data_IF_486881798424
#
_entry.id   IF_486881798424
#
_cell.length_a   1.000
_cell.length_b   1.000
_cell.length_c   1.000
_cell.angle_alpha   90.00
_cell.angle_beta   90.00
_cell.angle_gamma   90.00
#
_symmetry.space_group_name_H-M   'P 1'
#
loop_
_entity.id
_entity.type
_entity.pdbx_description
1 polymer ?
#
# COMPACT_ATOMS: atom_id res chain seq x y z
N UNK A 1 -61.36 11.83 -28.35
CA UNK A 1 -59.67 13.00 -28.11
C UNK A 1 -60.04 13.00 -26.35
N UNK A 2 -58.62 12.57 -26.01
CA UNK A 2 -58.34 12.68 -24.26
C UNK A 2 -57.72 13.99 -24.20
N UNK A 3 -58.78 14.51 -23.33
CA UNK A 3 -58.67 16.02 -22.87
C UNK A 3 -57.30 15.38 -21.77
N UNK A 4 -56.00 16.40 -22.12
CA UNK A 4 -54.70 15.94 -21.28
C UNK A 4 -55.57 16.51 -19.41
N UNK A 5 -55.18 15.16 -18.96
CA UNK A 5 -55.44 15.63 -17.49
C UNK A 5 -55.20 16.84 -17.13
N UNK A 6 -53.55 17.23 -17.37
CA UNK A 6 -53.25 18.68 -16.24
C UNK A 6 -53.86 19.82 -17.21
N UNK A 7 -54.47 19.50 -18.54
CA UNK A 7 -55.41 20.85 -18.70
C UNK A 7 -56.84 21.16 -17.62
N UNK A 8 -57.20 19.70 -17.71
CA UNK A 8 -57.98 19.60 -17.12
C UNK A 8 -58.22 19.99 -15.71
N UNK A 9 -57.13 19.89 -14.84
CA UNK A 9 -56.76 19.57 -13.38
C UNK A 9 -56.34 21.25 -13.57
N UNK A 10 -56.51 22.00 -14.27
CA UNK A 10 -56.03 23.57 -14.20
C UNK A 10 -56.91 24.71 -14.54
N UNK A 11 -57.98 23.95 -15.41
CA UNK A 11 -59.12 24.74 -15.14
C UNK A 11 -60.29 24.36 -13.99
N UNK A 12 -60.33 22.70 -13.60
CA UNK A 12 -60.67 22.47 -12.30
C UNK A 12 -60.27 23.74 -11.50
N UNK A 13 -58.63 23.44 -10.92
CA UNK A 13 -58.36 24.40 -9.80
C UNK A 13 -58.78 26.25 -9.92
N UNK A 14 -58.81 26.73 -11.62
CA UNK A 14 -59.63 28.05 -11.46
C UNK A 14 -60.26 28.16 -10.70
N UNK A 15 -61.65 27.01 -11.37
CA UNK A 15 -63.25 27.11 -10.60
C UNK A 15 -63.22 26.83 -9.34
N UNK A 16 -61.76 25.72 -8.64
CA UNK A 16 -61.84 26.12 -7.38
C UNK A 16 -61.73 27.09 -5.97
N UNK A 17 -61.22 28.15 -6.83
CA UNK A 17 -60.74 29.39 -6.56
C UNK A 17 -61.28 29.95 -6.59
N UNK A 18 -62.69 30.00 -7.19
CA UNK A 18 -64.16 30.89 -6.92
C UNK A 18 -64.54 30.98 -5.60
N UNK A 19 -64.50 29.83 -4.86
CA UNK A 19 -64.79 29.22 -3.81
C UNK A 19 -63.97 30.16 -2.85
N UNK A 20 -62.89 31.00 -2.67
CA UNK A 20 -62.01 31.14 -1.93
C UNK A 20 -62.43 30.77 -0.73
N UNK A 21 -61.86 29.72 -0.19
CA UNK A 21 -61.70 28.58 0.77
C UNK A 21 -60.53 28.99 1.14
N UNK A 22 -60.18 28.27 2.25
CA UNK A 22 -58.81 28.21 3.84
C UNK A 22 -58.11 27.10 2.59
N UNK A 23 -56.73 27.12 2.07
CA UNK A 23 -56.07 26.41 1.96
C UNK A 23 -56.01 25.91 0.57
N UNK A 24 -56.25 27.33 -0.63
CA UNK A 24 -56.38 26.90 -1.65
C UNK A 24 -55.06 28.10 -2.73
N UNK A 25 -54.01 28.07 -2.16
CA UNK A 25 -53.52 29.28 -2.98
C UNK A 25 -52.86 28.44 -3.89
N UNK A 26 -52.12 27.30 -4.23
CA UNK A 26 -51.39 26.47 -5.05
C UNK A 26 -52.50 25.29 -5.43
N UNK A 27 -52.01 24.39 -6.64
CA UNK A 27 -52.31 22.93 -6.44
C UNK A 27 -51.81 22.14 -6.09
N UNK A 28 -50.88 22.29 -5.03
CA UNK A 28 -50.34 21.11 -3.96
C UNK A 28 -51.29 21.37 -2.56
N UNK A 29 -51.94 22.45 -2.05
CA UNK A 29 -52.38 22.57 -1.04
C UNK A 29 -54.19 21.80 -1.10
N UNK A 30 -53.97 21.62 -2.37
CA UNK A 30 -55.74 20.46 -2.82
C UNK A 30 -55.07 19.29 -2.41
N UNK A 31 -53.67 18.79 -2.26
CA UNK A 31 -53.31 17.51 -1.62
C UNK A 31 -54.13 17.47 -0.34
N UNK A 32 -53.74 17.79 0.65
CA UNK A 32 -54.78 17.70 1.93
C UNK A 32 -55.94 17.59 2.34
N UNK A 33 -56.91 17.53 1.01
CA UNK A 33 -58.19 17.54 0.80
C UNK A 33 -59.30 18.54 2.06
N UNK A 34 -58.40 19.58 2.71
CA UNK A 34 -58.79 20.50 3.36
C UNK A 34 -59.88 21.61 2.48
N UNK A 35 -58.70 22.11 1.58
CA UNK A 35 -59.62 22.84 0.82
C UNK A 35 -60.80 22.09 0.23
N UNK A 36 -60.86 20.65 -0.58
CA UNK A 36 -61.93 19.95 -0.99
C UNK A 36 -63.16 20.36 -0.16
N UNK A 37 -63.03 19.94 1.26
CA UNK A 37 -63.90 19.71 2.08
C UNK A 37 -64.73 21.37 2.37
N UNK A 38 -63.97 22.52 2.80
CA UNK A 38 -64.78 23.59 2.88
C UNK A 38 -65.58 23.93 1.63
N UNK A 39 -64.96 23.80 0.34
CA UNK A 39 -65.82 23.96 -0.97
C UNK A 39 -67.27 23.15 -1.12
N UNK A 40 -67.38 21.84 -0.03
CA UNK A 40 -68.17 20.43 -0.66
C UNK A 40 -69.46 20.94 0.92
N UNK A 41 -68.64 21.65 1.78
CA UNK A 41 -69.25 21.70 2.42
C UNK A 41 -70.33 23.78 2.41
N UNK A 42 -69.38 24.07 1.35
CA UNK A 42 -69.87 25.48 0.98
C UNK A 42 -70.89 25.30 -0.07
N UNK A 43 -71.12 23.77 -0.90
CA UNK A 43 -72.20 23.56 -2.05
C UNK A 43 -73.03 23.07 -1.27
N UNK A 44 -73.54 22.26 -0.16
CA UNK A 44 -74.51 22.18 0.36
C UNK A 44 -74.18 21.06 2.16
N UNK A 45 -74.15 22.53 2.64
CA UNK A 45 -73.91 22.50 4.25
C UNK A 45 -74.87 22.05 4.46
N UNK A 46 -76.32 21.34 4.22
CA UNK A 46 -77.04 20.20 4.94
C UNK A 46 -76.41 19.17 4.52
N UNK A 47 -75.74 18.48 3.77
CA UNK A 47 -75.21 17.35 3.78
C UNK A 47 -73.43 16.98 4.56
N UNK A 48 -72.83 18.22 4.08
CA UNK A 48 -71.86 18.50 4.06
C UNK A 48 -71.70 19.22 5.50
N UNK A 49 -72.24 19.15 6.55
CA UNK A 49 -72.37 19.81 7.79
C UNK A 49 -70.79 20.22 8.57
N UNK A 50 -70.90 21.04 8.91
CA UNK A 50 -70.11 21.62 10.33
C UNK A 50 -69.31 20.29 11.07
N UNK A 51 -69.71 18.71 11.43
CA UNK A 51 -69.94 17.27 12.26
C UNK A 51 -68.84 17.04 11.10
N UNK A 52 -68.77 16.57 9.90
CA UNK A 52 -68.22 15.97 9.29
C UNK A 52 -66.92 16.71 8.42
N UNK A 53 -67.13 18.22 8.51
CA UNK A 53 -66.14 19.07 8.17
C UNK A 53 -64.84 18.99 9.17
N UNK A 54 -65.34 19.10 10.34
CA UNK A 54 -64.37 18.41 11.44
C UNK A 54 -63.82 17.62 11.56
N UNK A 55 -64.33 16.36 11.01
CA UNK A 55 -63.44 15.22 11.21
C UNK A 55 -62.47 15.33 9.38
N UNK A 56 -62.06 16.16 8.76
CA UNK A 56 -60.81 16.46 7.92
C UNK A 56 -60.03 17.17 8.82
N UNK A 57 -58.74 16.81 9.00
CA UNK A 57 -57.88 17.50 10.02
C UNK A 57 -56.95 18.02 9.11
N UNK A 58 -56.97 19.52 9.03
CA UNK A 58 -55.23 20.41 8.74
C UNK A 58 -54.55 20.14 10.05
N UNK A 59 -53.18 19.73 9.31
CA UNK A 59 -51.71 19.11 9.92
C UNK A 59 -50.68 19.43 8.99
N UNK A 60 -49.61 19.74 9.46
CA UNK A 60 -48.52 19.96 8.94
C UNK A 60 -48.50 19.34 7.44
N UNK A 61 -47.60 19.63 6.56
CA UNK A 61 -47.45 19.73 5.22
C UNK A 61 -46.78 18.33 4.65
N UNK A 62 -46.01 18.07 6.14
CA UNK A 62 -45.23 16.41 5.84
C UNK A 62 -46.07 15.38 6.29
N UNK A 63 -47.27 14.84 6.64
CA UNK A 63 -47.79 14.27 6.76
C UNK A 63 -49.19 13.51 5.60
N UNK A 64 -48.23 13.01 4.85
CA UNK A 64 -48.68 12.28 3.90
C UNK A 64 -50.07 11.23 3.55
N UNK A 65 -49.98 10.69 5.19
CA UNK A 65 -50.75 9.24 5.95
C UNK A 65 -52.46 10.24 6.32
N UNK A 66 -51.69 11.29 7.02
CA UNK A 66 -53.03 11.98 7.20
C UNK A 66 -53.74 12.65 5.90
N UNK A 67 -53.18 13.01 5.04
CA UNK A 67 -53.65 13.42 3.30
C UNK A 67 -54.11 12.30 2.67
N UNK A 68 -53.60 11.02 2.72
CA UNK A 68 -54.53 10.03 2.14
C UNK A 68 -55.47 9.76 2.93
N UNK A 69 -55.68 9.83 4.15
CA UNK A 69 -56.90 9.61 5.01
C UNK A 69 -57.86 10.73 5.35
N UNK A 70 -57.85 12.24 4.71
CA UNK A 70 -58.77 13.21 4.73
C UNK A 70 -59.13 12.67 3.24
N UNK A 71 -58.28 12.62 1.93
CA UNK A 71 -58.89 12.12 0.38
C UNK A 71 -60.13 10.99 0.33
N UNK A 72 -59.65 9.65 1.19
CA UNK A 72 -60.38 8.80 1.58
C UNK A 72 -61.90 9.53 2.17
N UNK A 73 -61.72 9.78 2.89
CA UNK A 73 -63.04 10.66 3.85
C UNK A 73 -63.67 11.56 2.87
N UNK A 74 -63.23 12.13 2.35
CA UNK A 74 -64.20 13.00 0.89
C UNK A 74 -64.43 12.02 -0.03
N UNK A 75 -63.41 11.16 -0.84
CA UNK A 75 -64.46 10.32 -1.37
C UNK A 75 -65.34 9.67 -0.92
N UNK A 76 -65.32 8.65 0.20
CA UNK A 76 -66.73 7.99 0.83
C UNK A 76 -67.75 9.04 1.00
N UNK A 77 -67.27 10.24 1.05
CA UNK A 77 -69.08 10.89 1.74
C UNK A 77 -69.15 11.75 0.29
N UNK A 78 -68.29 11.84 -0.77
CA UNK A 78 -69.06 12.39 -1.95
C UNK A 78 -69.61 11.38 -2.98
N UNK A 79 -69.28 10.14 -3.25
CA UNK A 79 -69.54 8.63 -3.05
C UNK A 79 -71.02 8.30 -2.56
N UNK A 80 -71.39 8.79 -1.14
CA UNK A 80 -72.38 8.09 -0.59
C UNK A 80 -73.41 10.03 -1.36
N UNK A 81 -73.16 10.74 -1.26
CA UNK A 81 -73.93 11.93 -1.69
C UNK A 81 -74.64 11.78 -3.12
N UNK A 82 -73.51 11.49 -4.11
CA UNK A 82 -74.08 10.83 -5.45
C UNK A 82 -75.44 10.09 -5.04
N UNK A 83 -74.48 8.74 -4.29
CA UNK A 83 -75.97 7.70 -4.49
C UNK A 83 -77.28 8.04 -3.24
N UNK A 84 -76.87 8.63 -2.46
CA UNK A 84 -78.52 9.10 -1.69
C UNK A 84 -79.31 10.41 -1.77
N UNK A 85 -78.65 11.46 -2.23
CA UNK A 85 -79.06 12.59 -2.55
C UNK A 85 -79.13 12.92 -3.97
N UNK A 86 -78.19 12.52 -4.81
CA UNK A 86 -78.79 12.83 -6.20
C UNK A 86 -79.24 11.51 -6.85
N UNK A 87 -79.18 10.62 -6.69
CA UNK A 87 -79.74 9.19 -7.00
C UNK A 87 -79.05 8.49 -8.37
N UNK A 88 -77.73 8.84 -8.89
CA UNK A 88 -76.63 8.47 -9.67
C UNK A 88 -75.53 7.63 -9.08
N UNK A 89 -75.24 6.88 -10.09
CA UNK A 89 -74.07 5.67 -9.60
C UNK A 89 -72.76 6.71 -10.47
N UNK A 90 -71.69 6.90 -9.78
CA UNK A 90 -70.57 7.00 -10.10
C UNK A 90 -69.46 5.90 -11.02
N UNK A 91 -69.25 6.28 -12.74
CA UNK A 91 -68.87 5.14 -13.25
C UNK A 91 -67.65 5.07 -12.12
N UNK A 92 -66.97 3.48 -12.52
CA UNK A 92 -65.48 3.26 -11.57
C UNK A 92 -64.72 4.02 -12.54
N UNK A 93 -64.80 4.30 -13.63
CA UNK A 93 -63.33 5.16 -14.19
C UNK A 93 -63.24 6.27 -14.29
N UNK A 94 -64.12 7.28 -13.44
CA UNK A 94 -64.37 8.74 -12.78
C UNK A 94 -63.54 8.65 -10.99
N UNK A 95 -63.75 7.67 -10.32
CA UNK A 95 -62.94 7.41 -8.94
C UNK A 95 -61.76 7.70 -8.76
N UNK A 96 -61.19 8.68 -8.36
CA UNK A 96 -59.95 9.02 -7.89
C UNK A 96 -59.28 7.72 -7.06
N UNK A 97 -58.26 7.25 -7.62
CA UNK A 97 -57.55 6.36 -7.12
C UNK A 97 -56.45 6.55 -6.02
N UNK A 98 -57.25 6.71 -4.88
CA UNK A 98 -56.65 6.74 -3.94
C UNK A 98 -55.79 6.39 -3.21
N UNK A 99 -55.83 4.63 -3.45
CA UNK A 99 -55.34 3.29 -3.09
C UNK A 99 -53.61 4.13 -3.81
N UNK A 100 -54.11 4.00 -4.94
CA UNK A 100 -52.36 4.15 -6.00
C UNK A 100 -51.58 5.22 -5.79
N UNK A 101 -51.90 5.97 -4.93
CA UNK A 101 -51.67 7.43 -4.38
C UNK A 101 -51.12 7.13 -3.09
N UNK A 102 -51.40 5.99 -2.51
CA UNK A 102 -50.87 5.69 -1.05
C UNK A 102 -49.96 4.54 -1.49
N UNK A 103 -49.69 3.61 -2.05
CA UNK A 103 -48.38 3.13 -2.32
C UNK A 103 -47.29 3.81 -3.48
N UNK A 104 -48.19 4.37 -4.13
CA UNK A 104 -46.84 5.61 -4.66
C UNK A 104 -46.12 5.90 -3.58
N UNK A 105 -46.62 6.48 -2.87
CA UNK A 105 -46.20 7.23 -1.50
C UNK A 105 -45.89 6.72 -0.92
N UNK A 106 -45.94 5.17 -0.47
CA UNK A 106 -45.29 4.69 0.07
C UNK A 106 -43.37 3.81 0.15
N UNK A 107 -43.60 3.98 -1.48
CA UNK A 107 -42.67 3.63 -2.10
C UNK A 107 -41.85 4.83 -2.62
N UNK A 108 -42.39 5.70 -2.81
CA UNK A 108 -41.68 6.88 -2.78
C UNK A 108 -40.69 7.26 -1.28
N UNK A 109 -41.42 7.18 -0.23
CA UNK A 109 -40.10 7.14 1.17
C UNK A 109 -39.79 6.34 1.26
N UNK A 110 -39.94 4.73 0.85
CA UNK A 110 -38.57 3.73 1.15
C UNK A 110 -37.60 3.61 0.38
N UNK A 111 -38.10 4.29 -0.83
CA UNK A 111 -36.86 5.04 -2.05
C UNK A 111 -36.00 6.16 -0.99
N UNK A 112 -36.30 7.11 -0.40
CA UNK A 112 -35.93 7.97 0.21
C UNK A 112 -34.81 7.97 1.56
N UNK A 113 -35.56 6.65 2.20
CA UNK A 113 -35.06 6.06 3.22
C UNK A 113 -33.76 5.04 2.86
N UNK A 114 -34.01 4.77 1.76
CA UNK A 114 -32.49 3.57 1.78
C UNK A 114 -31.44 4.84 0.83
N UNK A 115 -31.85 5.94 -0.16
CA UNK A 115 -30.74 7.35 -0.28
C UNK A 115 -29.97 7.34 0.84
N UNK A 116 -31.14 7.83 1.72
CA UNK A 116 -30.47 8.61 3.17
C UNK A 116 -29.27 8.14 3.52
N UNK A 117 -29.97 6.50 3.97
CA UNK A 117 -29.05 5.41 4.46
C UNK A 117 -27.29 5.58 3.47
N UNK A 118 -27.75 5.04 1.91
CA UNK A 118 -26.51 5.40 0.91
C UNK A 118 -25.81 6.21 1.36
N UNK A 119 -26.15 7.44 1.22
CA UNK A 119 -25.88 8.58 1.53
C UNK A 119 -24.79 8.62 2.88
N UNK A 120 -25.53 8.18 4.13
CA UNK A 120 -24.79 7.86 5.26
C UNK A 120 -23.62 7.08 5.20
N UNK A 121 -23.68 6.02 4.41
CA UNK A 121 -22.95 5.05 3.93
C UNK A 121 -21.48 5.48 3.25
N UNK A 122 -21.87 6.61 1.98
CA UNK A 122 -21.23 6.61 1.55
C UNK A 122 -20.08 8.01 2.74
N UNK A 123 -20.86 8.88 3.40
CA UNK A 123 -20.49 9.99 4.10
C UNK A 123 -19.25 8.70 4.24
N UNK A 124 -20.09 8.35 5.75
CA UNK A 124 -18.58 7.64 6.37
C UNK A 124 -17.12 6.31 5.72
N UNK A 125 -17.74 6.05 4.65
CA UNK A 125 -16.13 6.01 3.30
C UNK A 125 -15.70 6.80 2.80
N UNK A 126 -16.19 8.36 2.91
CA UNK A 126 -15.39 9.34 2.67
C UNK A 126 -14.73 9.99 3.49
N UNK A 127 -15.29 10.11 4.71
CA UNK A 127 -14.62 10.28 6.16
C UNK A 127 -12.90 9.47 6.51
N UNK A 128 -13.05 7.95 5.87
CA UNK A 128 -12.06 7.39 6.27
C UNK A 128 -11.10 7.60 4.77
N UNK A 129 -11.54 8.14 3.95
CA UNK A 129 -10.61 8.23 2.86
C UNK A 129 -9.95 9.59 2.75
N UNK A 130 -10.61 10.26 3.65
CA UNK A 130 -9.88 12.01 4.19
C UNK A 130 -8.49 11.60 4.71
N UNK A 131 -8.63 10.49 6.16
CA UNK A 131 -8.59 9.98 7.02
C UNK A 131 -6.68 9.28 6.68
N UNK A 132 -7.39 8.47 5.77
CA UNK A 132 -6.03 8.08 4.78
C UNK A 132 -5.16 8.93 3.82
N UNK A 133 -5.80 10.15 3.20
CA UNK A 133 -5.23 10.96 2.94
C UNK A 133 -4.19 11.65 3.54
N UNK A 134 -4.75 11.87 4.28
CA UNK A 134 -3.72 12.74 6.01
C UNK A 134 -2.57 11.81 6.15
N UNK A 135 -2.95 10.24 6.39
CA UNK A 135 -1.79 9.63 6.70
C UNK A 135 -0.87 9.37 5.97
N UNK A 136 -1.22 9.27 4.39
CA UNK A 136 -0.30 8.82 3.19
C UNK A 136 0.22 10.16 3.09
N UNK A 137 -0.14 11.24 3.25
CA UNK A 137 0.31 13.17 3.30
C UNK A 137 1.48 12.64 4.13
N UNK A 138 1.07 12.97 5.71
CA UNK A 138 2.29 12.85 6.67
C UNK A 138 3.41 11.62 6.25
N UNK A 139 3.14 10.48 6.20
CA UNK A 139 3.82 9.86 5.59
C UNK A 139 5.11 9.94 4.64
N UNK A 140 4.44 10.85 3.79
CA UNK A 140 5.47 11.32 2.50
C UNK A 140 6.53 12.39 3.29
N UNK A 141 5.54 12.97 3.68
CA UNK A 141 6.83 14.52 4.53
C UNK A 141 7.58 13.89 5.38
N UNK A 142 7.34 12.55 5.90
CA UNK A 142 8.43 12.00 7.13
C UNK A 142 9.51 11.49 6.57
N UNK A 143 8.94 10.46 5.46
CA UNK A 143 9.79 10.00 4.39
C UNK A 143 10.72 10.57 3.59
N UNK A 144 10.43 12.08 2.76
CA UNK A 144 11.48 13.25 2.65
C UNK A 144 11.94 13.79 3.44
N UNK A 145 11.47 14.09 4.55
CA UNK A 145 12.89 14.25 5.67
C UNK A 145 13.78 13.17 6.00
N UNK A 146 13.18 12.41 6.07
CA UNK A 146 14.10 11.64 6.66
C UNK A 146 15.39 11.08 5.82
N UNK A 147 14.82 11.11 3.78
CA UNK A 147 15.61 11.19 2.84
C UNK A 147 16.53 12.08 2.65
N UNK A 148 16.40 13.32 3.20
CA UNK A 148 17.27 14.80 3.04
C UNK A 148 18.25 14.68 4.14
N UNK A 149 17.93 14.11 5.51
CA UNK A 149 18.74 13.49 6.01
C UNK A 149 20.11 12.74 5.84
N UNK A 150 19.09 11.54 5.27
CA UNK A 150 20.43 10.68 4.74
C UNK A 150 21.25 10.95 4.11
N UNK A 151 20.78 11.96 3.13
CA UNK A 151 21.92 12.70 2.06
C UNK A 151 22.81 13.45 2.92
N UNK A 152 22.53 14.29 3.81
CA UNK A 152 23.34 14.80 4.76
C UNK A 152 24.50 14.29 5.30
N UNK A 153 24.05 12.86 5.85
CA UNK A 153 25.06 12.03 6.38
C UNK A 153 25.76 11.36 5.37
N UNK A 154 25.08 11.15 4.60
CA UNK A 154 26.25 10.44 3.39
C UNK A 154 27.05 11.80 3.10
N UNK A 155 26.81 13.13 2.72
CA UNK A 155 28.10 13.94 2.96
C UNK A 155 28.89 14.38 3.43
N UNK A 156 28.26 14.02 5.04
CA UNK A 156 29.50 14.41 5.92
C UNK A 156 30.11 13.03 6.12
N UNK A 157 29.48 11.60 5.94
CA UNK A 157 30.65 10.39 5.82
C UNK A 157 31.47 10.68 4.91
N UNK A 158 31.16 10.85 3.54
CA UNK A 158 32.33 11.39 2.81
C UNK A 158 33.16 12.12 2.97
N UNK A 159 32.95 13.15 3.12
CA UNK A 159 33.77 14.43 4.04
C UNK A 159 34.89 13.90 4.81
N UNK A 160 34.24 12.75 5.40
CA UNK A 160 35.37 12.51 6.65
C UNK A 160 36.17 11.35 6.25
N UNK A 161 35.89 10.48 5.25
CA UNK A 161 36.57 9.59 4.62
C UNK A 161 37.62 10.40 4.25
N UNK A 162 37.41 11.21 2.83
CA UNK A 162 38.01 11.63 2.25
C UNK A 162 39.82 12.66 3.14
N UNK A 163 39.04 12.70 4.07
CA UNK A 163 39.63 13.34 5.46
C UNK A 163 41.14 12.18 5.44
N UNK A 164 40.44 11.38 6.56
CA UNK A 164 40.84 9.86 7.11
C UNK A 164 41.90 9.58 5.53
N UNK A 165 41.84 9.02 4.16
CA UNK A 165 41.83 8.79 3.42
C UNK A 165 43.24 9.20 2.79
N UNK A 166 43.38 10.72 3.03
CA UNK A 166 44.64 11.97 2.87
C UNK A 166 45.67 11.58 4.36
N UNK A 167 44.93 11.58 5.24
CA UNK A 167 45.85 11.55 6.94
C UNK A 167 46.35 10.06 6.12
N UNK A 168 45.97 8.76 5.99
CA UNK A 168 46.42 7.55 6.03
C UNK A 168 47.64 7.81 4.90
N UNK A 169 47.38 8.42 3.66
CA UNK A 169 48.54 8.75 2.59
C UNK A 169 49.77 9.47 3.26
N UNK A 170 49.39 10.52 3.93
CA UNK A 170 50.35 11.25 4.79
C UNK A 170 51.25 10.31 5.39
N UNK A 171 50.37 9.52 6.66
CA UNK A 171 51.43 8.24 7.38
C UNK A 171 52.23 7.57 6.64
N UNK A 172 51.49 7.53 5.36
CA UNK A 172 52.55 6.11 3.88
C UNK A 172 53.44 6.76 4.22
N UNK A 173 53.68 8.19 3.76
CA UNK A 173 54.63 9.20 2.85
C UNK A 173 55.78 8.95 4.37
N UNK A 174 55.34 8.98 5.39
CA UNK A 174 56.12 9.79 6.82
C UNK A 174 56.82 8.07 7.11
N UNK A 175 56.13 7.40 6.90
CA UNK A 175 56.61 5.96 6.89
C UNK A 175 57.68 5.60 6.05
N UNK A 176 57.52 5.77 5.03
CA UNK A 176 58.38 5.79 3.81
C UNK A 176 60.09 6.63 3.85
N UNK A 177 59.75 8.00 4.49
CA UNK A 177 60.54 9.24 4.84
C UNK A 177 61.49 8.55 5.86
N UNK A 178 60.85 8.40 6.93
CA UNK A 178 61.38 7.43 8.35
C UNK A 178 62.59 5.79 7.73
N UNK A 179 61.85 5.37 6.60
CA UNK A 179 62.76 4.21 6.43
C UNK A 179 63.72 4.61 5.38
N UNK A 180 63.64 5.90 4.60
CA UNK A 180 64.81 6.24 3.64
C UNK A 180 65.70 6.47 4.77
N UNK A 181 65.48 7.66 5.20
CA UNK A 181 66.14 7.89 6.44
C UNK A 181 67.23 7.12 7.49
N UNK A 182 66.57 6.00 7.60
CA UNK A 182 67.28 4.95 8.70
C UNK A 182 68.10 4.19 7.65
N UNK A 183 67.96 3.87 6.29
CA UNK A 183 68.21 3.12 5.27
C UNK A 183 70.02 3.99 5.18
N UNK A 184 69.33 5.65 5.17
CA UNK A 184 70.68 6.57 4.56
C UNK A 184 71.55 6.55 5.90
N UNK A 185 70.83 6.26 7.11
CA UNK A 185 72.15 6.41 8.64
C UNK A 185 72.91 5.01 8.92
N UNK A 186 72.10 4.44 7.86
CA UNK A 186 72.99 2.69 8.19
C UNK A 186 74.13 2.70 7.55
N UNK A 187 73.88 3.07 6.07
CA UNK A 187 74.73 3.65 4.72
C UNK A 187 75.59 4.63 5.47
N UNK A 188 75.44 5.61 6.15
CA UNK A 188 76.69 6.81 6.52
C UNK A 188 77.46 5.96 8.09
N UNK A 189 76.86 5.22 8.91
CA UNK A 189 77.67 4.28 9.68
C UNK A 189 78.38 3.36 9.12
N UNK A 190 77.89 2.63 8.26
CA UNK A 190 78.77 1.63 7.55
C UNK A 190 80.21 2.29 6.68
N UNK A 191 79.87 3.31 6.25
CA UNK A 191 80.85 4.32 5.65
C UNK A 191 82.03 4.76 6.32
N UNK A 192 81.36 5.38 8.10
CA UNK A 192 82.51 5.45 9.13
C UNK A 192 82.98 4.31 9.80
N UNK A 193 82.04 3.52 9.78
CA UNK A 193 83.18 2.23 9.96
C UNK A 193 84.47 1.59 9.52
N UNK A 194 84.19 1.94 7.66
CA UNK A 194 85.05 1.68 6.69
C UNK A 194 86.19 2.15 7.02
N UNK A 195 85.75 3.97 6.67
CA UNK A 195 86.91 4.86 7.55
C UNK A 195 87.81 4.88 8.20
N UNK A 196 86.66 4.32 9.23
CA UNK A 196 87.71 3.78 10.85
C UNK A 196 88.56 2.79 10.52
N UNK A 197 88.29 1.83 9.60
CA UNK A 197 89.23 0.60 9.54
C UNK A 197 90.58 0.92 8.83
N UNK A 198 90.38 1.88 7.62
CA UNK A 198 91.23 2.08 6.54
C UNK A 198 92.68 2.82 7.70
N UNK A 199 91.55 3.94 8.44
CA UNK A 199 92.49 5.08 9.23
C UNK A 199 93.38 3.77 10.28
N UNK A 200 92.84 2.99 10.58
CA UNK A 200 93.96 2.03 11.37
C UNK A 200 95.07 0.92 10.70
N UNK A 201 94.86 0.71 9.25
CA UNK A 201 95.87 0.73 8.55
C UNK A 201 96.92 1.36 7.93
N UNK A 202 96.94 2.45 8.41
CA UNK A 202 97.94 3.67 8.33
C UNK A 202 99.27 3.48 9.23
N UNK A 203 98.71 2.40 10.26
CA UNK A 203 100.09 2.73 11.67
C UNK A 203 100.53 1.37 11.48
N UNK A 204 101.14 0.77 10.25
CA UNK A 204 101.66 -0.49 10.18
C UNK A 204 101.15 -1.78 9.78
N UNK A 205 101.52 -2.74 8.89
CA UNK A 205 101.68 -3.77 8.16
C UNK A 205 100.37 -4.21 7.14
N UNK A 206 100.59 -4.00 6.11
CA UNK A 206 100.24 -5.15 5.42
C UNK A 206 99.98 -6.89 5.92
N UNK A 207 98.54 -6.79 6.21
CA UNK A 207 98.13 -7.71 6.19
C UNK A 207 96.85 -7.82 5.17
N UNK A 208 96.68 -8.37 4.42
CA UNK A 208 95.77 -9.04 3.18
C UNK A 208 94.80 -9.85 4.40
N UNK A 209 93.67 -9.75 4.29
CA UNK A 209 92.94 -11.37 3.82
C UNK A 209 93.17 -12.00 5.28
N UNK A 210 94.06 -11.88 6.45
CA UNK A 210 93.90 -12.29 7.36
C UNK A 210 92.66 -12.29 8.53
N UNK A 211 91.91 -11.41 8.64
CA UNK A 211 90.90 -10.67 9.05
C UNK A 211 90.02 -11.46 9.00
N UNK A 212 89.59 -12.34 7.99
CA UNK A 212 88.78 -13.04 7.28
C UNK A 212 89.30 -14.63 8.00
N UNK A 213 90.29 -14.83 8.28
CA UNK A 213 90.80 -15.98 8.76
C UNK A 213 91.48 -16.28 10.39
N UNK A 214 91.48 -15.05 11.22
CA UNK A 214 91.37 -15.09 12.32
C UNK A 214 90.32 -14.65 13.13
N UNK A 215 88.94 -14.89 12.80
CA UNK A 215 87.53 -15.10 13.72
C UNK A 215 87.80 -16.62 14.21
N UNK A 216 87.73 -16.29 15.62
CA UNK A 216 87.83 -17.61 16.83
C UNK A 216 86.77 -18.39 15.99
N UNK A 217 86.87 -19.70 15.67
CA UNK A 217 85.51 -20.80 15.42
C UNK A 217 84.50 -20.68 16.00
N UNK A 218 84.81 -20.10 17.45
CA UNK A 218 83.54 -20.10 18.56
C UNK A 218 82.56 -19.11 17.96
N UNK A 219 83.35 -17.83 17.85
CA UNK A 219 82.88 -16.50 17.08
C UNK A 219 82.03 -16.61 15.69
N UNK A 220 82.83 -17.63 14.73
CA UNK A 220 81.45 -17.54 13.39
C UNK A 220 80.44 -18.86 14.02
N UNK A 221 80.68 -19.64 14.86
CA UNK A 221 79.78 -20.29 15.32
C UNK A 221 78.53 -19.64 16.32
N UNK A 222 79.15 -19.00 17.05
CA UNK A 222 78.15 -17.76 17.54
C UNK A 222 77.27 -16.54 16.80
N UNK A 223 77.53 -16.30 15.62
CA UNK A 223 77.46 -15.88 14.46
C UNK A 223 76.61 -16.51 13.58
N UNK A 224 76.29 -17.59 13.27
CA UNK A 224 75.88 -18.46 12.69
C UNK A 224 74.40 -19.08 13.23
N UNK A 225 74.73 -19.57 14.47
CA UNK A 225 73.39 -19.79 15.57
C UNK A 225 72.63 -18.82 15.70
N UNK A 226 73.30 -17.26 15.77
CA UNK A 226 71.99 -15.72 15.99
C UNK A 226 71.97 -15.53 15.40
N UNK A 227 72.34 -15.62 13.60
CA UNK A 227 71.63 -15.79 12.40
C UNK A 227 70.62 -16.96 12.14
N UNK A 228 70.60 -18.06 12.58
CA UNK A 228 69.28 -19.26 12.33
C UNK A 228 68.82 -18.54 13.67
N UNK A 229 68.40 -18.11 14.90
CA UNK A 229 67.61 -18.07 16.12
C UNK A 229 67.05 -16.40 15.30
N UNK A 230 68.29 -15.05 14.95
CA UNK A 230 66.89 -14.55 14.43
C UNK A 230 66.06 -14.74 12.72
N UNK A 231 66.71 -15.45 11.78
CA UNK A 231 65.84 -16.44 10.95
C UNK A 231 64.38 -16.72 11.41
N UNK A 232 64.52 -17.93 12.84
CA UNK A 232 63.64 -18.28 12.84
C UNK A 232 62.70 -17.43 13.83
N UNK A 233 63.11 -16.09 14.86
CA UNK A 233 62.29 -15.12 15.32
C UNK A 233 61.50 -14.53 14.54
N UNK A 234 62.40 -14.06 13.17
CA UNK A 234 61.39 -13.29 12.10
C UNK A 234 59.82 -14.30 12.27
N UNK A 235 60.19 -15.55 11.35
CA UNK A 235 58.98 -16.41 10.79
C UNK A 235 58.13 -16.34 12.27
N UNK A 236 58.52 -16.70 13.48
CA UNK A 236 58.00 -16.20 14.75
C UNK A 236 56.24 -14.95 14.60
N UNK A 237 57.57 -14.02 14.24
CA UNK A 237 56.80 -12.75 14.33
C UNK A 237 55.82 -12.81 13.50
N UNK A 238 56.34 -12.93 12.25
CA UNK A 238 55.33 -13.25 10.69
C UNK A 238 53.94 -14.06 10.80
N UNK A 239 54.36 -14.89 11.85
CA UNK A 239 52.94 -15.78 12.06
C UNK A 239 52.08 -15.29 13.22
N UNK A 240 52.60 -14.79 14.32
CA UNK A 240 52.04 -13.93 15.18
C UNK A 240 51.33 -12.51 14.40
N UNK A 241 52.23 -12.17 13.46
CA UNK A 241 51.23 -10.98 12.74
C UNK A 241 49.93 -11.40 11.84
N UNK A 242 50.06 -12.73 10.86
CA UNK A 242 48.83 -13.43 10.64
C UNK A 242 47.82 -13.83 11.35
N UNK A 243 48.34 -14.47 12.85
CA UNK A 243 47.40 -14.66 13.72
C UNK A 243 46.59 -13.39 14.53
N UNK A 244 47.04 -12.66 14.46
CA UNK A 244 46.72 -11.01 14.70
C UNK A 244 45.74 -11.08 14.16
N UNK A 245 45.95 -10.97 12.67
CA UNK A 245 45.31 -10.06 10.97
C UNK A 245 43.61 -11.36 11.16
N UNK A 246 43.91 -12.55 11.58
CA UNK A 246 42.99 -13.50 11.42
C UNK A 246 42.14 -13.26 12.68
N UNK A 247 42.48 -12.96 13.92
CA UNK A 247 41.58 -12.92 15.17
C UNK A 247 40.74 -11.43 15.05
N UNK A 248 41.26 -10.22 14.32
CA UNK A 248 41.06 -9.08 14.19
C UNK A 248 39.65 -9.50 13.29
N UNK A 249 40.12 -10.01 11.66
CA UNK A 249 38.80 -10.36 11.31
C UNK A 249 37.54 -11.07 11.31
N UNK A 250 37.96 -12.21 12.86
CA UNK A 250 36.47 -12.97 13.46
C UNK A 250 36.26 -11.59 14.46
N UNK A 251 36.92 -10.89 15.07
CA UNK A 251 36.24 -9.78 15.55
C UNK A 251 35.20 -8.86 14.71
N UNK A 252 35.96 -8.24 14.05
CA UNK A 252 35.34 -7.68 13.03
C UNK A 252 34.17 -8.48 12.21
N UNK A 253 34.04 -9.84 11.95
CA UNK A 253 32.52 -10.57 11.71
C UNK A 253 31.99 -11.01 12.96
N UNK A 254 32.22 -10.89 13.94
CA UNK A 254 31.52 -11.01 15.08
C UNK A 254 30.61 -9.97 15.59
N UNK A 255 31.37 -8.25 15.28
CA UNK A 255 30.91 -7.49 15.55
C UNK A 255 29.47 -7.51 14.87
N UNK A 256 30.23 -7.39 12.86
CA UNK A 256 28.92 -7.21 11.76
C UNK A 256 27.70 -8.20 12.57
N UNK A 257 28.05 -9.08 12.65
CA UNK A 257 26.81 -10.27 13.20
C UNK A 257 26.11 -9.90 14.39
N UNK A 258 26.36 -9.03 15.01
CA UNK A 258 26.25 -8.72 16.68
C UNK A 258 25.03 -7.48 16.35
N UNK A 259 25.47 -6.70 15.31
CA UNK A 259 24.72 -5.42 14.94
C UNK A 259 23.58 -6.27 14.05
N UNK A 260 23.83 -6.49 13.33
CA UNK A 260 22.67 -7.14 12.33
C UNK A 260 21.40 -7.76 13.67
N UNK A 261 21.82 -8.70 14.10
CA UNK A 261 21.08 -9.47 15.51
C UNK A 261 20.48 -8.40 16.68
N UNK A 262 21.61 -7.24 16.61
CA UNK A 262 20.66 -5.38 17.24
C UNK A 262 20.04 -5.45 16.44
N UNK A 263 20.02 -4.71 15.36
CA UNK A 263 18.85 -4.21 14.74
C UNK A 263 17.79 -5.09 14.03
N UNK A 264 17.88 -6.34 14.47
CA UNK A 264 16.45 -7.82 14.22
C UNK A 264 15.89 -7.69 15.43
N UNK A 265 16.56 -7.36 16.68
CA UNK A 265 15.87 -7.64 17.50
C UNK A 265 14.74 -6.21 18.36
N UNK A 266 16.02 -4.64 17.22
CA UNK A 266 15.12 -3.62 17.41
C UNK A 266 13.89 -3.69 15.97
N UNK A 267 13.64 -4.19 15.38
CA UNK A 267 12.75 -4.28 14.65
C UNK A 267 11.71 -5.66 15.29
N UNK A 268 12.07 -6.58 16.30
CA UNK A 268 11.22 -7.61 16.67
C UNK A 268 10.59 -6.67 17.65
N UNK A 269 11.01 -5.71 18.09
CA UNK A 269 10.53 -4.79 19.87
C UNK A 269 9.14 -4.63 18.41
N UNK A 270 9.61 -3.26 18.08
CA UNK A 270 8.73 -2.58 17.40
C UNK A 270 7.36 -3.14 16.77
N UNK A 271 7.46 -4.46 15.91
CA UNK A 271 6.30 -5.12 15.40
C UNK A 271 5.75 -5.99 17.10
N UNK A 272 6.57 -6.37 17.99
CA UNK A 272 5.76 -6.63 19.48
C UNK A 272 4.73 -5.57 19.79
N UNK A 273 5.45 -4.31 19.91
CA UNK A 273 4.68 -2.83 20.46
C UNK A 273 3.71 -2.54 19.64
N UNK A 274 3.28 -2.88 18.37
CA UNK A 274 2.24 -2.71 17.38
C UNK A 274 1.44 -3.71 17.69
N UNK A 275 2.02 -4.82 17.43
CA UNK A 275 0.52 -6.37 18.01
C UNK A 275 0.10 -6.00 18.98
N UNK A 276 0.71 -5.41 20.44
CA UNK A 276 0.15 -4.99 21.43
C UNK A 276 -0.71 -3.90 21.10
N UNK A 277 -0.49 -2.81 20.65
CA UNK A 277 -1.24 -1.51 20.45
C UNK A 277 -2.75 -2.24 19.52
N UNK A 278 -2.05 -2.69 18.62
CA UNK A 278 -3.33 -3.47 18.04
C UNK A 278 -4.70 -4.55 19.01
N UNK A 279 -3.79 -5.42 20.12
CA UNK A 279 -4.72 -6.20 20.52
C UNK A 279 -5.17 -5.55 21.61
N UNK A 280 -4.87 -3.79 22.39
CA UNK A 280 -5.16 -2.87 23.25
C UNK A 280 -6.75 -2.31 22.52
N UNK A 281 -6.57 -1.94 21.09
CA UNK A 281 -7.48 -1.38 20.66
C UNK A 281 -8.60 -2.08 20.21
N UNK A 282 -8.15 -3.34 19.70
CA UNK A 282 -9.31 -4.48 19.61
C UNK A 282 -10.51 -4.69 21.33
N UNK A 283 -10.04 -5.04 22.24
CA UNK A 283 -10.35 -4.83 23.68
C UNK A 283 -10.76 -3.74 23.62
N UNK A 284 -10.95 -2.32 23.49
CA UNK A 284 -11.08 -0.99 23.43
C UNK A 284 -12.61 -1.45 22.87
N UNK A 285 -12.27 -1.42 21.40
CA UNK A 285 -13.93 -1.78 20.61
C UNK A 285 -14.67 -2.58 21.25
N UNK A 286 -14.32 -4.03 21.52
CA UNK A 286 -14.87 -4.74 22.25
C UNK A 286 -16.09 -4.42 23.67
N UNK A 287 -15.00 -3.82 24.59
CA UNK A 287 -15.64 -3.18 25.77
C UNK A 287 -16.66 -2.39 25.27
N UNK A 288 -16.58 -1.13 24.20
CA UNK A 288 -17.68 0.05 23.80
C UNK A 288 -18.53 -0.74 23.55
N UNK A 289 -18.66 -2.08 22.77
CA UNK A 289 -19.52 -2.67 22.00
C UNK A 289 -20.62 -3.25 22.88
N UNK A 290 -20.09 -3.70 24.17
CA UNK A 290 -20.40 -4.02 25.63
C UNK A 290 -21.44 -3.01 26.07
N UNK A 291 -20.66 -1.91 26.05
CA UNK A 291 -21.43 -0.48 26.79
C UNK A 291 -22.51 0.23 25.98
N UNK A 292 -22.85 -0.35 24.70
CA UNK A 292 -23.78 0.43 23.91
C UNK A 292 -25.24 -0.55 24.26
N UNK A 293 -24.56 -2.26 24.58
CA UNK A 293 -26.10 -2.69 24.91
C UNK A 293 -27.16 -2.42 26.07
N UNK A 294 -26.11 -1.81 27.38
CA UNK A 294 -27.03 -1.63 28.64
C UNK A 294 -27.98 -0.30 28.30
N UNK A 295 -28.26 0.16 27.65
CA UNK A 295 -29.32 1.66 27.34
C UNK A 295 -30.68 0.67 26.63
N UNK A 296 -31.55 0.51 27.59
CA UNK A 296 -33.22 0.27 27.77
C UNK A 296 -33.73 -1.00 28.02
N UNK A 297 -34.26 -0.52 29.42
CA UNK A 297 -35.39 -1.63 30.14
C UNK A 297 -34.53 -2.66 31.14
N UNK A 298 -33.48 -2.50 31.60
CA UNK A 298 -32.96 -3.56 32.49
C UNK A 298 -32.92 -3.83 34.32
N UNK A 299 -34.07 -3.75 34.41
CA UNK A 299 -34.15 -4.21 35.67
C UNK A 299 -35.55 -5.63 35.82
N UNK A 300 -36.64 -5.73 35.26
CA UNK A 300 -37.05 -6.70 35.22
C UNK A 300 -36.77 -7.85 33.98
N UNK A 301 -36.95 -7.18 33.02
CA UNK A 301 -36.12 -7.68 31.71
C UNK A 301 -34.77 -8.56 31.80
N UNK A 302 -34.10 -7.95 33.18
CA UNK A 302 -32.81 -8.57 33.13
C UNK A 302 -32.99 -9.48 34.08
N UNK A 303 -33.46 -9.91 34.78
CA UNK A 303 -33.97 -10.80 35.84
C UNK A 303 -34.37 -12.24 35.02
N UNK A 304 -34.99 -12.15 33.96
CA UNK A 304 -36.13 -13.25 32.86
C UNK A 304 -34.72 -13.22 32.24
N UNK A 305 -34.07 -12.40 31.54
CA UNK A 305 -32.70 -12.74 30.56
C UNK A 305 -31.64 -13.25 31.20
N UNK A 306 -31.17 -13.31 32.59
CA UNK A 306 -30.33 -13.76 33.66
C UNK A 306 -31.01 -15.18 33.49
N UNK A 307 -32.02 -15.83 33.84
CA UNK A 307 -32.36 -16.73 34.33
C UNK A 307 -32.53 -17.46 32.47
N UNK A 308 -33.00 -17.20 31.42
CA UNK A 308 -33.01 -17.93 30.45
C UNK A 308 -31.80 -17.91 30.07
N UNK A 309 -30.67 -16.87 29.88
CA UNK A 309 -29.69 -17.37 29.50
C UNK A 309 -28.50 -17.94 30.38
N UNK A 310 -28.90 -17.93 31.79
CA UNK A 310 -28.05 -18.94 32.61
C UNK A 310 -28.96 -20.56 32.33
N UNK A 311 -30.03 -21.20 31.78
CA UNK A 311 -30.86 -22.00 30.72
C UNK A 311 -30.20 -22.13 29.73
N UNK A 312 -29.71 -21.13 29.24
CA UNK A 312 -28.94 -21.70 27.85
C UNK A 312 -27.46 -21.56 27.80
N UNK A 313 -27.07 -21.33 28.94
CA UNK A 313 -25.45 -21.55 29.12
C UNK A 313 -25.41 -23.35 29.67
N UNK A 314 -26.18 -23.69 30.40
CA UNK A 314 -25.90 -25.25 30.73
C UNK A 314 -26.57 -25.52 29.39
N UNK A 315 -27.29 -25.64 28.63
CA UNK A 315 -27.63 -26.16 27.23
C UNK A 315 -26.51 -26.17 26.38
N UNK A 316 -25.74 -24.78 26.48
CA UNK A 316 -24.78 -24.99 25.57
C UNK A 316 -23.50 -25.67 26.51
N UNK A 317 -23.50 -25.60 27.66
CA UNK A 317 -21.78 -26.59 28.00
C UNK A 317 -22.22 -28.04 27.82
N UNK A 318 -23.30 -27.99 27.76
CA UNK A 318 -24.20 -29.86 27.51
C UNK A 318 -23.97 -30.13 25.65
N UNK A 319 -23.90 -29.25 25.08
CA UNK A 319 -23.98 -29.14 23.97
C UNK A 319 -22.64 -28.68 23.27
N UNK A 320 -21.76 -28.13 23.90
CA UNK A 320 -20.23 -28.01 23.27
C UNK A 320 -19.87 -29.43 23.84
N UNK A 321 -18.95 -29.57 21.88
CA UNK A 321 -18.07 -31.33 22.56
C UNK A 321 -17.12 -30.58 23.42
N UNK A 322 -16.58 -31.12 24.43
CA UNK A 322 -15.81 -30.88 24.78
C UNK A 322 -14.25 -31.26 24.03
N UNK A 323 -13.72 -30.09 23.52
CA UNK A 323 -12.55 -30.24 22.96
C UNK A 323 -11.81 -31.25 22.90
N UNK A 324 -11.59 -32.45 22.17
CA UNK A 324 -11.49 -33.87 22.45
C UNK A 324 -10.08 -34.10 23.00
N UNK A 325 -10.19 -34.47 24.58
CA UNK A 325 -8.30 -35.25 24.73
C UNK A 325 -7.77 -36.00 23.68
N UNK A 326 -8.53 -36.15 22.69
CA UNK A 326 -7.89 -36.99 22.11
C UNK A 326 -7.13 -36.13 20.55
N UNK A 327 -7.75 -35.07 20.83
CA UNK A 327 -7.38 -34.00 19.97
C UNK A 327 -5.70 -33.38 20.10
N UNK A 328 -6.01 -33.05 21.23
CA UNK A 328 -4.81 -32.08 22.33
C UNK A 328 -3.90 -33.65 22.04
N UNK A 329 -3.89 -34.59 22.36
CA UNK A 329 -2.97 -35.84 22.73
C UNK A 329 -2.46 -36.66 20.96
N UNK A 330 -3.40 -35.78 19.97
CA UNK A 330 -2.97 -36.10 18.35
C UNK A 330 -1.93 -34.68 18.03
N UNK A 331 -2.19 -33.81 18.92
CA UNK A 331 -1.17 -32.32 18.57
C UNK A 331 0.05 -32.72 19.22
N UNK A 332 0.28 -33.30 20.32
CA UNK A 332 1.28 -33.71 21.31
C UNK A 332 2.15 -34.72 20.64
N UNK A 333 1.64 -35.81 20.29
CA UNK A 333 2.01 -37.13 19.20
C UNK A 333 2.85 -36.37 18.14
N UNK A 334 2.54 -35.92 17.37
CA UNK A 334 2.58 -35.47 16.31
C UNK A 334 4.03 -34.06 16.85
N UNK A 335 4.05 -33.55 17.68
CA UNK A 335 5.24 -32.57 17.59
C UNK A 335 6.36 -33.30 18.49
N UNK A 336 5.97 -34.46 19.16
CA UNK A 336 7.13 -35.40 19.64
C UNK A 336 7.71 -36.67 17.69
N UNK A 337 7.01 -36.48 16.92
CA UNK A 337 7.17 -37.30 15.83
C UNK A 337 8.27 -36.21 15.50
N UNK A 338 8.17 -35.07 15.39
CA UNK A 338 8.47 -33.58 14.38
C UNK A 338 9.49 -33.67 15.11
N UNK A 339 9.82 -33.35 16.41
CA UNK A 339 10.92 -33.17 16.84
C UNK A 339 12.08 -34.57 17.16
N UNK A 340 11.79 -35.73 17.24
CA UNK A 340 12.32 -36.74 16.79
C UNK A 340 12.48 -36.70 15.49
N UNK A 341 11.81 -36.18 14.41
CA UNK A 341 12.58 -35.85 13.07
C UNK A 341 13.98 -35.54 12.85
N UNK A 342 13.59 -33.94 13.04
CA UNK A 342 14.99 -32.80 13.97
C UNK A 342 15.73 -33.87 14.33
N UNK A 343 16.17 -34.24 15.01
CA UNK A 343 17.30 -34.61 15.77
C UNK A 343 17.81 -36.15 14.46
N UNK A 344 16.76 -36.71 14.21
CA UNK A 344 17.32 -37.71 13.65
C UNK A 344 18.14 -36.75 11.81
N UNK A 345 17.49 -35.55 11.18
CA UNK A 345 17.75 -35.00 10.11
C UNK A 345 19.30 -34.50 10.70
N UNK A 346 19.42 -34.24 12.25
CA UNK A 346 20.61 -32.94 12.61
C UNK A 346 22.15 -34.81 12.64
N UNK A 347 21.43 -35.27 13.40
CA UNK A 347 22.59 -36.86 12.90
C UNK A 347 22.78 -37.22 11.99
N UNK A 348 22.05 -36.98 11.05
CA UNK A 348 21.95 -37.24 9.40
C UNK A 348 22.98 -36.76 8.76
N UNK A 349 23.05 -34.92 9.21
CA UNK A 349 23.87 -33.80 8.81
C UNK A 349 25.07 -34.20 9.04
N UNK A 350 25.47 -34.48 10.35
CA UNK A 350 26.39 -34.40 11.37
C UNK A 350 26.96 -36.01 10.27
N UNK A 351 26.30 -37.00 9.83
CA UNK A 351 27.72 -38.39 9.76
C UNK A 351 27.71 -37.14 7.95
N UNK A 352 27.20 -36.75 7.14
CA UNK A 352 27.12 -36.50 5.94
C UNK A 352 28.40 -35.57 5.97
N UNK A 353 28.92 -34.41 6.83
CA UNK A 353 29.14 -33.68 7.31
C UNK A 353 30.79 -34.79 7.73
N UNK A 354 30.94 -35.65 8.79
CA UNK A 354 31.88 -36.64 8.64
C UNK A 354 32.08 -37.50 7.44
N UNK A 355 31.20 -37.85 6.49
CA UNK A 355 31.75 -38.29 5.12
C UNK A 355 32.43 -37.32 4.52
N UNK A 356 32.10 -35.95 4.33
CA UNK A 356 32.63 -35.24 3.51
C UNK A 356 34.04 -34.49 3.99
N UNK A 357 34.07 -34.55 5.02
CA UNK A 357 35.47 -34.36 5.95
C UNK A 357 36.48 -35.43 5.22
N UNK A 358 35.81 -37.09 5.40
CA UNK A 358 36.93 -37.93 4.41
C UNK A 358 36.95 -37.88 3.68
N UNK A 359 36.19 -37.54 3.05
CA UNK A 359 36.67 -37.30 1.63
C UNK A 359 37.52 -36.04 0.86
N UNK A 360 37.51 -35.12 1.93
CA UNK A 360 38.16 -34.14 1.71
C UNK A 360 39.59 -34.60 2.02
N UNK A 361 39.80 -35.18 2.75
CA UNK A 361 40.77 -35.72 3.52
C UNK A 361 41.57 -36.99 2.30
N UNK A 362 40.88 -37.83 1.99
CA UNK A 362 41.24 -38.63 0.62
C UNK A 362 41.24 -38.10 -0.47
N UNK A 363 40.88 -37.09 -0.23
CA UNK A 363 41.32 -36.00 -1.84
C UNK A 363 42.27 -35.48 -1.58
N UNK A 364 42.28 -34.82 -0.51
CA UNK A 364 44.25 -34.06 0.40
C UNK A 364 45.24 -35.00 -0.35
N UNK A 365 44.93 -36.45 0.44
CA UNK A 365 45.79 -37.56 0.12
C UNK A 365 46.07 -37.96 -1.24
N UNK A 366 45.35 -38.02 -1.94
CA UNK A 366 45.02 -38.43 -3.78
C UNK A 366 45.73 -36.77 -4.22
N UNK A 367 45.76 -35.61 -3.92
CA UNK A 367 45.97 -34.93 -5.16
C UNK A 367 47.68 -34.40 -4.67
N UNK A 368 47.91 -34.34 -3.32
CA UNK A 368 49.41 -34.59 -3.37
C UNK A 368 50.24 -35.63 -4.41
N UNK A 369 49.64 -36.97 -4.87
CA UNK A 369 50.33 -37.76 -5.72
C UNK A 369 50.01 -37.27 -7.83
N UNK A 370 49.09 -36.30 -7.56
CA UNK A 370 49.09 -36.19 -9.07
C UNK A 370 48.68 -35.02 -9.95
N UNK A 371 49.15 -34.47 -10.87
CA UNK A 371 49.93 -33.74 -11.42
C UNK A 371 49.17 -34.15 -12.97
N UNK A 372 48.57 -33.52 -13.60
CA UNK A 372 47.05 -33.54 -14.00
C UNK A 372 47.08 -34.59 -15.41
N UNK A 373 45.79 -35.49 -15.57
CA UNK A 373 45.54 -35.93 -16.65
C UNK A 373 43.75 -35.48 -16.67
N UNK A 374 43.48 -35.23 -18.19
CA UNK A 374 42.58 -34.62 -18.56
C UNK A 374 41.27 -34.97 -18.33
N UNK A 375 40.09 -33.77 -18.85
CA UNK A 375 38.56 -33.90 -18.86
C UNK A 375 38.17 -34.44 -19.14
N UNK A 376 37.04 -35.59 -18.96
CA UNK A 376 36.05 -36.80 -18.66
C UNK A 376 35.26 -35.97 -19.76
N UNK A 377 34.38 -36.69 -20.88
CA UNK A 377 34.15 -36.16 -21.79
C UNK A 377 32.38 -35.59 -21.60
N UNK A 378 31.79 -36.00 -19.97
CA UNK A 378 30.67 -36.16 -19.58
C UNK A 378 30.58 -34.58 -18.88
N UNK A 379 31.92 -34.28 -18.35
CA UNK A 379 32.05 -32.36 -18.49
C UNK A 379 31.96 -31.92 -18.86
N UNK A 380 32.60 -32.60 -20.55
CA UNK A 380 32.93 -31.34 -21.70
C UNK A 380 31.53 -31.25 -22.28
N UNK A 381 30.37 -32.14 -22.18
CA UNK A 381 29.09 -32.51 -23.16
C UNK A 381 28.22 -31.32 -21.82
N UNK A 382 28.16 -31.16 -20.54
CA UNK A 382 27.44 -30.33 -19.49
C UNK A 382 27.83 -29.13 -19.62
N UNK A 383 29.04 -28.12 -20.26
CA UNK A 383 30.00 -27.68 -20.62
C UNK A 383 29.05 -26.87 -22.12
N UNK A 384 28.95 -27.68 -23.06
CA UNK A 384 28.74 -27.64 -24.00
C UNK A 384 26.82 -26.87 -23.69
N UNK A 385 25.73 -27.81 -23.06
CA UNK A 385 25.27 -27.87 -22.75
C UNK A 385 25.01 -26.79 -21.91
N UNK A 386 25.48 -25.72 -20.75
CA UNK A 386 25.31 -24.26 -20.18
C UNK A 386 25.88 -23.50 -20.95
N UNK A 387 26.40 -23.86 -22.14
CA UNK A 387 26.82 -22.43 -23.15
C UNK A 387 25.30 -21.96 -24.26
N UNK A 388 24.31 -23.91 -24.77
CA UNK A 388 23.11 -23.29 -25.49
C UNK A 388 21.98 -22.55 -24.21
N UNK A 389 22.34 -23.36 -23.47
CA UNK A 389 21.30 -22.50 -22.35
C UNK A 389 21.24 -21.19 -22.36
N UNK A 390 22.92 -20.73 -22.05
CA UNK A 390 23.21 -19.31 -21.70
C UNK A 390 22.95 -18.93 -23.38
N UNK A 391 22.99 -18.96 -23.99
CA UNK A 391 22.65 -18.25 -25.77
C UNK A 391 21.34 -18.32 -25.76
N UNK A 392 20.76 -18.99 -25.51
CA UNK A 392 19.11 -19.07 -25.24
C UNK A 392 18.81 -18.31 -24.40
N UNK A 393 18.94 -18.01 -23.23
CA UNK A 393 18.82 -16.62 -21.91
C UNK A 393 18.93 -15.34 -22.67
N UNK A 394 20.34 -15.26 -23.21
CA UNK A 394 20.40 -13.88 -24.16
C UNK A 394 19.32 -13.66 -25.53
N UNK A 395 19.52 -14.72 -26.44
CA UNK A 395 18.26 -14.91 -27.14
C UNK A 395 16.69 -14.03 -26.55
N UNK A 396 16.34 -14.51 -25.94
CA UNK A 396 15.26 -14.43 -24.42
C UNK A 396 15.10 -12.97 -24.18
N UNK A 397 15.99 -12.84 -23.49
CA UNK A 397 16.26 -11.32 -23.20
C UNK A 397 16.57 -10.31 -24.52
N UNK A 398 16.58 -10.50 -25.37
CA UNK A 398 16.93 -9.42 -26.24
C UNK A 398 15.73 -9.44 -26.30
N UNK A 399 14.75 -10.45 -26.93
CA UNK A 399 13.29 -10.49 -27.56
C UNK A 399 12.59 -9.95 -26.59
N UNK A 400 12.56 -9.87 -25.23
CA UNK A 400 11.81 -9.61 -23.93
C UNK A 400 12.33 -7.46 -24.38
N UNK A 401 13.53 -7.31 -24.34
CA UNK A 401 13.87 -6.09 -24.47
C UNK A 401 12.93 -5.38 -25.41
N UNK A 402 12.87 -6.23 -26.30
CA UNK A 402 12.69 -5.37 -28.11
C UNK A 402 11.09 -5.69 -27.76
N UNK A 403 10.20 -5.70 -27.03
CA UNK A 403 9.13 -6.25 -26.67
C UNK A 403 8.53 -5.09 -25.45
N UNK A 404 9.72 -5.45 -24.30
CA UNK A 404 9.05 -3.69 -24.20
C UNK A 404 9.37 -2.77 -24.39
N UNK A 405 10.64 -2.32 -25.06
CA UNK A 405 10.19 -1.15 -26.21
C UNK A 405 9.47 -0.60 -27.03
N UNK A 406 8.71 -1.77 -27.78
CA UNK A 406 7.65 -1.73 -28.26
C UNK A 406 6.53 -1.11 -27.40
N UNK A 407 6.22 -1.71 -26.34
CA UNK A 407 5.25 -1.53 -25.32
C UNK A 407 5.03 -0.46 -24.85
N UNK A 408 6.72 -0.03 -24.53
CA UNK A 408 6.61 2.07 -24.35
C UNK A 408 6.63 3.11 -25.20
N UNK A 409 6.75 2.53 -26.80
CA UNK A 409 6.33 3.06 -27.61
C UNK A 409 5.22 3.51 -27.88
N UNK A 410 4.29 2.11 -28.21
CA UNK A 410 2.61 2.19 -28.08
C UNK A 410 2.13 3.11 -26.87
N UNK A 411 2.83 3.07 -25.41
CA UNK A 411 2.15 4.13 -24.47
C UNK A 411 2.61 4.82 -24.56
N UNK A 412 3.87 5.31 -25.49
CA UNK A 412 3.96 7.11 -25.65
C UNK A 412 2.37 7.69 -26.54
N UNK A 413 2.39 6.89 -27.65
CA UNK A 413 1.70 7.19 -28.76
C UNK A 413 -0.04 7.05 -27.87
N UNK A 414 0.11 6.23 -27.20
CA UNK A 414 -1.62 6.21 -26.53
C UNK A 414 -1.49 7.73 -25.44
N UNK A 415 -0.83 7.87 -24.43
CA UNK A 415 -0.25 9.15 -23.84
C UNK A 415 -0.64 10.30 -25.10
N UNK A 416 -0.20 10.71 -25.75
CA UNK A 416 0.06 11.49 -26.60
C UNK A 416 -1.58 11.88 -27.82
N UNK A 417 -2.20 10.67 -27.84
CA UNK A 417 -3.27 10.52 -28.57
C UNK A 417 -4.01 11.04 -27.69
N UNK A 418 -4.28 11.05 -26.03
CA UNK A 418 -5.36 11.37 -25.04
C UNK A 418 -5.16 12.80 -24.94
N UNK A 419 -4.18 13.07 -24.56
CA UNK A 419 -3.52 14.45 -24.44
C UNK A 419 -3.94 15.24 -25.52
N UNK A 420 -3.83 15.04 -26.48
CA UNK A 420 -4.21 15.67 -27.90
C UNK A 420 -5.88 15.69 -28.00
N UNK A 421 -6.17 14.73 -27.73
CA UNK A 421 -7.57 14.71 -27.40
C UNK A 421 -8.35 15.32 -26.48
N UNK A 422 -7.95 14.94 -25.65
CA UNK A 422 -7.93 16.14 -24.15
C UNK A 422 -8.27 17.99 -24.45
N UNK A 423 -6.85 17.85 -24.91
CA UNK A 423 -6.66 19.37 -25.54
C UNK A 423 -7.67 20.01 -26.51
N UNK A 424 -7.94 18.96 -28.00
CA UNK A 424 -9.24 19.30 -28.90
C UNK A 424 -10.54 19.58 -28.04
N UNK A 425 -10.50 18.63 -27.02
CA UNK A 425 -11.97 18.53 -26.04
C UNK A 425 -12.11 20.10 -25.18
N UNK A 426 -11.21 20.30 -24.95
CA UNK A 426 -10.98 21.26 -24.02
C UNK A 426 -10.89 22.79 -24.77
N UNK A 427 -10.39 22.71 -25.92
CA UNK A 427 -10.63 23.62 -26.78
C UNK A 427 -12.18 24.21 -27.52
N UNK A 428 -12.73 22.63 -27.97
CA UNK A 428 -14.26 22.96 -27.72
C UNK A 428 -15.07 23.30 -26.82
N UNK A 429 -14.73 23.39 -25.36
CA UNK A 429 -15.54 23.86 -24.07
C UNK A 429 -14.92 25.27 -24.34
N UNK A 430 -13.86 25.75 -24.36
CA UNK A 430 -13.21 27.17 -24.62
C UNK A 430 -13.43 27.69 -25.48
N UNK A 431 -14.11 27.32 -26.60
CA UNK A 431 -14.05 27.71 -28.11
C UNK A 431 -16.02 28.63 -27.87
N UNK A 432 -16.58 27.18 -27.22
CA UNK A 432 -18.28 27.35 -26.73
C UNK A 432 -17.95 28.57 -25.88
N UNK A 433 -17.37 28.67 -24.64
CA UNK A 433 -18.12 29.95 -23.75
C UNK A 433 -16.78 31.00 -24.69
N UNK A 434 -16.10 31.41 -25.17
CA UNK A 434 -15.59 32.41 -25.92
C UNK A 434 -16.00 33.38 -26.91
N UNK A 435 -17.21 32.23 -27.90
CA UNK A 435 -18.13 32.46 -28.71
C UNK A 435 -19.06 33.83 -28.41
N UNK A 436 -18.28 34.28 -29.32
CA UNK A 436 -19.12 35.95 -28.70
C UNK A 436 -20.62 35.99 -29.26
N UNK A 437 -21.32 37.17 -28.79
CA UNK A 437 -22.36 36.91 -28.41
C UNK A 437 -23.49 37.39 -30.11
N UNK A 438 -23.76 36.32 -30.92
CA UNK A 438 -24.69 36.55 -31.35
C UNK A 438 -25.02 38.07 -32.57
N UNK A 439 -23.62 37.44 -33.11
CA UNK A 439 -23.65 38.35 -34.62
C UNK A 439 -24.26 37.43 -35.62
N UNK A 440 -26.04 37.43 -35.63
CA UNK A 440 -26.66 37.21 -36.31
C UNK A 440 -26.29 37.06 -38.19
N UNK A 441 -25.92 36.36 -38.86
CA UNK A 441 -25.70 36.48 -39.98
C UNK A 441 -26.95 36.18 -40.54
N UNK A 442 -27.26 37.80 -41.46
CA UNK A 442 -28.22 37.86 -42.09
C UNK A 442 -28.07 37.20 -43.08
N UNK A 443 -29.20 36.02 -43.47
CA UNK A 443 -29.91 34.87 -44.25
C UNK A 443 -28.98 34.89 -45.84
N UNK A 444 -28.97 36.22 -46.15
CA UNK A 444 -28.00 36.86 -47.48
C UNK A 444 -26.48 36.39 -47.36
N UNK A 445 -25.98 36.77 -45.51
CA UNK A 445 -24.94 36.20 -46.13
C UNK A 445 -24.48 34.26 -46.05
N UNK A 446 -25.09 33.89 -45.37
CA UNK A 446 -25.35 32.28 -45.27
C UNK A 446 -25.20 31.77 -46.82
N UNK A 447 -27.02 32.28 -47.51
CA UNK A 447 -26.69 32.34 -49.24
C UNK A 447 -25.82 32.45 -49.80
N UNK A 448 -24.64 33.46 -49.48
CA UNK A 448 -23.23 33.87 -50.33
C UNK A 448 -22.40 32.66 -49.91
N UNK A 449 -21.95 32.41 -48.56
CA UNK A 449 -21.14 31.48 -48.76
C UNK A 449 -21.88 29.86 -49.41
N UNK A 450 -22.73 29.47 -48.72
CA UNK A 450 -23.21 28.23 -49.70
C UNK A 450 -23.23 28.20 -51.47
N UNK A 451 -23.50 29.46 -51.90
CA UNK A 451 -23.19 29.44 -53.46
C UNK A 451 -21.51 29.75 -53.95
N UNK A 452 -21.05 29.91 -52.92
CA UNK A 452 -19.63 30.41 -53.42
C UNK A 452 -18.93 28.73 -52.93
N UNK A 453 -18.90 27.75 -52.38
CA UNK A 453 -19.08 26.52 -52.01
C UNK A 453 -19.02 25.86 -52.82
N UNK A 454 -20.27 26.02 -53.69
CA UNK A 454 -20.56 25.06 -55.12
C UNK A 454 -19.67 25.50 -55.88
N UNK A 455 -19.36 27.10 -56.06
CA UNK A 455 -19.20 27.38 -57.65
C UNK A 455 -17.37 27.15 -57.20
N UNK A 456 -16.71 26.67 -56.17
CA UNK A 456 -15.40 25.87 -55.79
C UNK A 456 -15.08 24.50 -56.28
N UNK A 457 -16.19 23.88 -56.92
CA UNK A 457 -16.17 22.08 -57.23
C UNK A 457 -16.22 22.27 -58.54
N UNK A 458 -16.40 23.45 -59.51
CA UNK A 458 -16.31 23.28 -60.78
C UNK A 458 -14.92 24.05 -61.79
N UNK A 459 -14.20 23.39 -60.69
CA UNK A 459 -12.51 24.43 -61.81
C UNK A 459 -11.94 23.26 -62.70
N UNK A 460 -12.09 22.44 -63.85
CA UNK A 460 -11.12 22.21 -64.47
C UNK A 460 -9.83 21.76 -64.06
N UNK A 461 -9.20 20.59 -64.18
CA UNK A 461 -8.21 19.96 -64.86
C UNK A 461 -7.68 20.66 -66.44
N UNK A 462 -6.40 20.89 -66.57
CA UNK A 462 -6.11 20.69 -67.74
C UNK A 462 -5.26 19.48 -67.77
N UNK A 463 -4.97 18.68 -68.86
CA UNK A 463 -4.26 17.86 -69.53
C UNK A 463 -2.82 17.87 -68.92
#
# INVERSE_FOLDING_TARGET
MSLDKAELCDSLFTWFQTFQVPSCSNKHDLTSGVAIAHVLHRIDPSWFNETWLGRIKEESEANWRLKVSNLKKILKSMLEYYHDVLGHQVSDEHLPDVRLLEERNTVYMQRTCELEEELRRANAVRSQLDTYKRQAHELHTKHSAEAMKAEKWQFEYKNLHDKYDALMKEKERLISERDTLRETNEELRCAQVQQRCLSLCDTGVTVGNLAAEIMPTELKETVVRLQSENKMLCVQEETYRQKLVEVQAELEEAQRSNNALETQNRLNLQQISELRSQVEELQKALQEQDSRTEDVSAEEKLHEAHSDLQRKREVIDDLEPKVDSNMAKKIDELQEILRKKDEDMKQMEDRYKRYMEKARTVIKTLDHKQQPVTVTPEIQALKNQLTEKERKIQHLEHDYEKSRARHDQEEKLIISAWYNMGMALHQKVSGERLGAPNQAMSFLAQQRQSTNARRGLTRYQPR
#
